data_IF_971724380615
#
_entry.id   IF_971724380615
#
_cell.length_a   1.000
_cell.length_b   1.000
_cell.length_c   1.000
_cell.angle_alpha   90.00
_cell.angle_beta   90.00
_cell.angle_gamma   90.00
#
_symmetry.space_group_name_H-M   'P 1'
#
loop_
_entity.id
_entity.type
_entity.pdbx_description
1 polymer ?
#
# COMPACT_ATOMS: atom_id res chain seq x y z
N UNK A 1 0.94 -2.37 -29.55
CA UNK A 1 1.62 -2.55 -28.05
C UNK A 1 0.07 -3.43 -28.03
N UNK A 2 0.23 -5.10 -27.53
CA UNK A 2 -0.98 -5.55 -27.20
C UNK A 2 -1.99 -5.57 -26.06
N UNK A 3 -2.97 -5.65 -25.72
CA UNK A 3 -4.23 -4.87 -24.93
C UNK A 3 -3.33 -6.03 -23.64
N UNK A 4 -2.87 -7.10 -23.12
CA UNK A 4 -2.95 -7.47 -22.29
C UNK A 4 -1.42 -7.61 -21.96
N UNK A 5 -0.45 -6.61 -22.50
CA UNK A 5 0.84 -5.80 -22.10
C UNK A 5 0.64 -4.42 -21.91
N UNK A 6 -0.21 -3.76 -22.50
CA UNK A 6 -0.55 -3.06 -21.54
C UNK A 6 -0.96 -2.82 -19.99
N UNK A 7 -2.33 -3.50 -20.01
CA UNK A 7 -2.77 -4.10 -18.54
C UNK A 7 -1.54 -4.44 -17.85
N UNK A 8 -0.79 -5.13 -18.23
CA UNK A 8 0.07 -5.54 -17.39
C UNK A 8 1.11 -4.55 -17.13
N UNK A 9 1.49 -3.88 -17.65
CA UNK A 9 2.40 -2.63 -17.68
C UNK A 9 1.77 -1.55 -16.32
N UNK A 10 0.99 -1.40 -16.51
CA UNK A 10 -0.20 -0.26 -16.05
C UNK A 10 -0.87 -1.31 -14.38
N UNK A 11 -0.61 -2.07 -13.90
CA UNK A 11 -0.41 -2.94 -12.82
C UNK A 11 0.56 -2.76 -11.94
N UNK A 12 2.08 -3.69 -12.78
CA UNK A 12 3.45 -3.17 -12.09
C UNK A 12 3.48 -1.76 -11.87
N UNK A 13 3.45 -0.47 -12.84
CA UNK A 13 3.31 0.93 -13.00
C UNK A 13 2.66 0.91 -11.17
N UNK A 14 1.54 0.56 -10.78
CA UNK A 14 1.04 1.17 -10.28
C UNK A 14 1.20 0.15 -9.04
N UNK A 15 1.27 -0.94 -8.80
CA UNK A 15 2.49 -1.81 -7.47
C UNK A 15 3.43 -0.91 -7.34
N UNK A 16 4.58 -0.42 -8.24
CA UNK A 16 5.78 0.05 -8.24
C UNK A 16 5.13 1.52 -7.20
N UNK A 17 4.55 2.15 -8.14
CA UNK A 17 4.25 3.60 -7.19
C UNK A 17 3.38 3.30 -6.08
N UNK A 18 2.64 2.53 -5.48
CA UNK A 18 2.29 2.36 -4.09
C UNK A 18 3.10 1.91 -3.29
N UNK A 19 3.57 0.38 -3.54
CA UNK A 19 4.74 0.37 -2.72
C UNK A 19 6.00 0.82 -2.32
N UNK A 20 6.85 1.57 -3.49
CA UNK A 20 7.71 2.76 -4.09
C UNK A 20 7.42 3.64 -2.70
N UNK A 21 6.08 3.85 -2.80
CA UNK A 21 5.69 5.33 -1.91
C UNK A 21 5.73 4.58 -0.37
N UNK A 22 5.14 3.80 0.06
CA UNK A 22 5.19 3.03 1.35
C UNK A 22 6.41 3.23 1.65
N UNK A 23 7.38 2.25 1.06
CA UNK A 23 9.21 2.06 1.44
C UNK A 23 9.66 2.85 1.47
N UNK A 24 9.57 4.45 1.12
CA UNK A 24 10.29 5.52 0.74
C UNK A 24 9.61 6.23 2.10
N UNK A 25 8.56 6.29 2.05
CA UNK A 25 7.89 7.08 3.77
C UNK A 25 8.57 6.00 4.98
N UNK A 26 8.38 5.09 5.03
CA UNK A 26 9.07 4.08 5.71
C UNK A 26 10.31 3.78 5.84
N UNK A 27 11.32 4.04 4.83
CA UNK A 27 13.02 3.90 5.06
C UNK A 27 13.92 5.23 4.83
N UNK A 28 13.17 6.05 4.32
CA UNK A 28 13.46 7.27 4.01
C UNK A 28 12.84 8.42 4.64
N UNK A 29 11.67 8.99 4.08
CA UNK A 29 10.89 10.32 5.15
C UNK A 29 11.16 10.19 6.58
N UNK A 30 10.79 8.71 7.40
CA UNK A 30 10.69 8.90 8.65
C UNK A 30 11.72 9.02 9.35
N UNK A 31 12.95 8.28 8.87
CA UNK A 31 14.49 8.28 9.53
C UNK A 31 14.78 9.60 9.09
N UNK A 32 15.18 9.61 8.29
CA UNK A 32 15.73 11.42 8.07
C UNK A 32 14.98 12.38 9.02
N UNK A 33 13.55 12.62 8.83
CA UNK A 33 12.98 13.27 9.71
C UNK A 33 12.98 13.50 11.22
N UNK A 34 13.87 12.41 11.75
CA UNK A 34 13.78 11.75 12.84
C UNK A 34 15.17 12.60 13.29
N UNK A 35 15.84 12.98 12.75
CA UNK A 35 16.77 13.88 13.17
C UNK A 35 16.98 15.31 13.07
N UNK A 36 16.08 15.58 12.43
CA UNK A 36 15.42 16.75 12.89
C UNK A 36 14.84 17.72 14.50
N UNK A 37 15.65 18.33 15.10
CA UNK A 37 15.40 19.25 16.11
C UNK A 37 14.22 19.91 16.36
N UNK A 38 13.70 20.27 14.89
CA UNK A 38 12.34 21.06 15.05
C UNK A 38 11.21 19.90 15.09
N UNK A 39 10.10 19.62 16.24
CA UNK A 39 9.24 18.49 16.62
C UNK A 39 8.44 19.14 15.28
N UNK A 40 8.15 20.47 15.29
CA UNK A 40 6.82 20.69 15.10
C UNK A 40 7.10 20.77 13.16
N UNK A 41 8.41 21.24 12.60
CA UNK A 41 8.31 20.54 11.12
C UNK A 41 8.25 19.33 11.07
N UNK A 42 9.50 18.63 11.83
CA UNK A 42 9.08 16.74 11.31
C UNK A 42 7.87 16.53 11.11
N UNK A 43 6.81 16.96 12.60
CA UNK A 43 5.00 16.66 11.98
C UNK A 43 4.42 16.89 11.06
N UNK A 44 5.21 18.33 10.42
CA UNK A 44 4.58 18.53 9.30
C UNK A 44 4.91 18.09 8.28
N UNK A 45 5.73 17.74 8.02
CA UNK A 45 6.46 17.03 6.91
C UNK A 45 6.16 15.75 6.89
N UNK A 46 5.99 15.08 8.07
CA UNK A 46 5.40 13.58 7.62
C UNK A 46 4.01 13.42 7.46
N UNK A 47 2.90 14.32 8.13
CA UNK A 47 1.63 14.47 7.71
C UNK A 47 1.25 15.42 6.37
N UNK A 48 2.14 16.38 6.05
CA UNK A 48 1.91 16.69 4.94
C UNK A 48 2.40 15.24 3.44
N UNK A 49 3.18 15.03 3.52
CA UNK A 49 4.04 13.46 3.50
C UNK A 49 2.57 12.23 3.12
N UNK A 50 2.42 12.19 4.26
CA UNK A 50 1.30 11.13 4.16
C UNK A 50 0.20 11.64 3.13
N UNK A 51 -0.73 12.93 3.57
CA UNK A 51 -2.10 12.97 3.21
C UNK A 51 -1.87 13.09 1.37
N UNK A 52 -0.46 13.55 1.14
CA UNK A 52 -0.48 13.33 -0.26
C UNK A 52 -0.36 11.82 -0.43
N UNK A 53 0.16 11.10 -0.22
CA UNK A 53 1.01 10.10 -0.30
C UNK A 53 -0.75 9.09 -0.47
N UNK A 54 -1.49 9.47 0.53
CA UNK A 54 -2.85 8.63 0.63
C UNK A 54 -3.68 9.27 -1.18
N UNK A 55 -3.76 10.32 -1.08
CA UNK A 55 -4.23 10.35 -2.80
C UNK A 55 -3.69 9.14 -3.73
N UNK A 56 -2.52 10.05 -4.09
CA UNK A 56 -1.39 9.18 -5.06
C UNK A 56 -2.02 7.33 -5.20
N UNK A 57 -1.66 6.94 -3.43
CA UNK A 57 -1.96 5.44 -3.07
C UNK A 57 -3.40 4.60 -3.43
N UNK A 58 -4.16 5.45 -3.00
CA UNK A 58 -5.46 5.21 -3.20
C UNK A 58 -5.64 5.36 -5.16
N UNK A 59 -5.53 6.14 -5.66
CA UNK A 59 -5.28 5.97 -7.63
C UNK A 59 -4.77 4.69 -7.72
N UNK A 60 -3.24 4.63 -7.21
CA UNK A 60 -2.68 3.42 -7.81
C UNK A 60 -3.41 2.06 -6.91
N UNK A 61 -3.83 1.82 -6.05
CA UNK A 61 -4.51 1.22 -5.77
C UNK A 61 -6.14 0.51 -6.50
N UNK A 62 -6.77 1.43 -6.67
CA UNK A 62 -7.95 1.54 -7.20
C UNK A 62 -7.48 1.20 -9.68
N UNK A 63 -5.88 1.53 -9.48
CA UNK A 63 -5.79 0.88 -10.90
C UNK A 63 -5.02 -0.70 -10.80
N UNK A 64 -4.35 -1.02 -9.27
CA UNK A 64 -4.15 -2.47 -8.95
C UNK A 64 -5.14 -3.39 -9.45
N UNK A 65 -6.54 -2.38 -8.67
CA UNK A 65 -7.37 -3.45 -9.01
C UNK A 65 -8.67 -3.55 -9.97
N UNK A 66 -8.64 -2.33 -10.44
CA UNK A 66 -9.46 -2.48 -11.94
C UNK A 66 -8.06 -3.94 -13.49
N UNK A 67 -6.81 -3.26 -13.02
CA UNK A 67 -6.13 -4.25 -13.67
C UNK A 67 -6.40 -5.64 -13.95
N UNK A 68 -6.14 -5.69 -12.04
CA UNK A 68 -6.35 -7.13 -11.34
C UNK A 68 -7.38 -7.57 -12.46
N UNK A 69 -8.82 -7.01 -11.99
CA UNK A 69 -10.14 -7.63 -12.79
C UNK A 69 -9.85 -7.99 -14.00
N UNK A 70 -9.46 -7.11 -15.32
CA UNK A 70 -8.99 -7.51 -16.78
C UNK A 70 -7.82 -8.40 -16.59
N UNK A 71 -6.87 -8.72 -15.92
CA UNK A 71 -5.91 -9.89 -16.50
C UNK A 71 -6.41 -10.75 -15.61
N UNK A 72 -7.97 -10.64 -14.84
CA UNK A 72 -8.19 -12.49 -14.57
C UNK A 72 -9.30 -12.75 -15.78
N UNK A 73 -10.10 -11.90 -16.60
CA UNK A 73 -11.17 -11.73 -17.13
C UNK A 73 -10.16 -12.00 -18.51
N UNK A 74 -8.80 -12.16 -18.59
CA UNK A 74 -8.11 -12.58 -19.66
C UNK A 74 -7.27 -13.66 -19.36
N UNK A 75 -7.14 -14.47 -18.49
CA UNK A 75 -7.10 -15.51 -17.53
C UNK A 75 -8.20 -16.55 -16.57
N UNK A 76 -8.95 -17.32 -17.02
CA UNK A 76 -10.06 -16.99 -16.62
C UNK A 76 -9.41 -18.69 -15.87
N UNK A 77 -8.50 -19.68 -16.29
CA UNK A 77 -7.73 -20.38 -15.79
C UNK A 77 -7.49 -20.37 -14.70
N UNK A 78 -7.21 -19.15 -14.07
CA UNK A 78 -6.33 -18.98 -12.34
C UNK A 78 -7.59 -18.88 -11.38
N UNK A 79 -8.93 -18.72 -11.78
CA UNK A 79 -9.34 -19.39 -10.91
C UNK A 79 -9.69 -20.84 -9.90
N UNK A 80 -9.05 -21.87 -11.19
CA UNK A 80 -9.10 -22.90 -10.63
C UNK A 80 -7.59 -23.16 -9.65
N UNK A 81 -6.85 -22.11 -9.73
CA UNK A 81 -5.17 -22.19 -8.96
C UNK A 81 -5.36 -21.55 -7.57
N UNK A 82 -5.38 -22.82 -6.51
CA UNK A 82 -5.46 -22.53 -4.73
C UNK A 82 -4.67 -20.81 -4.77
N UNK A 83 -3.15 -20.94 -5.14
CA UNK A 83 -2.23 -19.81 -4.83
C UNK A 83 -2.95 -18.24 -5.40
N UNK A 84 -3.81 -18.48 -6.36
CA UNK A 84 -4.87 -17.19 -6.89
C UNK A 84 -5.75 -16.50 -5.83
N UNK A 85 -6.39 -17.84 -5.16
CA UNK A 85 -7.46 -17.20 -4.04
C UNK A 85 -6.72 -16.95 -2.81
N UNK A 86 -5.45 -17.07 -2.38
CA UNK A 86 -4.33 -16.77 -1.36
C UNK A 86 -3.87 -15.41 -1.63
N UNK A 87 -3.70 -14.99 -2.60
CA UNK A 87 -2.91 -13.40 -3.37
C UNK A 87 -4.28 -13.13 -3.21
N UNK A 88 -5.94 -13.36 -3.48
CA UNK A 88 -7.09 -12.39 -3.90
C UNK A 88 -6.99 -11.79 -2.18
N UNK A 89 -7.28 -13.20 -1.34
CA UNK A 89 -7.56 -12.71 0.08
C UNK A 89 -6.67 -11.65 0.67
N UNK A 90 -5.20 -11.64 0.56
CA UNK A 90 -3.86 -10.98 1.13
C UNK A 90 -4.48 -9.71 0.32
N UNK A 91 -4.51 -9.40 -1.04
CA UNK A 91 -4.95 -7.86 -1.86
C UNK A 91 -6.40 -7.38 -0.89
N UNK A 92 -7.08 -8.14 -0.42
CA UNK A 92 -8.70 -7.68 0.34
C UNK A 92 -7.96 -7.40 1.58
N UNK A 93 -7.38 -7.93 2.43
CA UNK A 93 -6.34 -7.42 3.62
C UNK A 93 -5.66 -6.20 3.63
N UNK A 94 -4.45 -6.25 2.57
CA UNK A 94 -4.22 -4.93 2.22
C UNK A 94 -5.08 -3.88 2.08
N UNK A 95 -5.80 -3.72 1.35
CA UNK A 95 -6.97 -2.62 0.84
C UNK A 95 -7.93 -2.49 2.59
N UNK A 96 -8.05 -3.50 2.94
CA UNK A 96 -8.63 -3.08 4.35
C UNK A 96 -7.72 -2.27 5.69
N UNK A 97 -6.09 -2.79 5.68
CA UNK A 97 -5.25 -2.51 6.65
C UNK A 97 -5.07 -1.43 6.43
N UNK A 98 -5.04 -0.41 4.23
CA UNK A 98 -4.59 1.09 3.85
C UNK A 98 -5.80 1.94 4.72
N UNK A 99 -7.59 0.73 4.51
CA UNK A 99 -8.64 1.82 4.78
C UNK A 99 -8.28 2.39 6.45
N UNK A 100 -8.00 1.73 7.16
CA UNK A 100 -7.86 1.25 8.66
C UNK A 100 -6.76 2.66 8.78
N UNK A 101 -5.47 1.88 8.04
CA UNK A 101 -4.68 3.02 8.23
C UNK A 101 -4.96 4.60 8.54
N UNK A 102 -5.27 4.63 6.98
CA UNK A 102 -5.67 5.87 6.10
C UNK A 102 -6.97 6.98 6.79
N UNK A 103 -7.97 5.97 7.39
CA UNK A 103 -9.37 6.84 7.84
C UNK A 103 -9.61 6.61 8.61
N UNK A 104 -8.44 5.80 9.85
CA UNK A 104 -8.99 5.68 10.99
C UNK A 104 -7.71 5.97 12.01
N UNK A 105 -6.90 5.48 11.46
CA UNK A 105 -5.33 5.61 12.71
C UNK A 105 -5.04 7.10 12.14
N UNK A 106 -4.89 7.51 11.13
CA UNK A 106 -4.23 8.84 10.76
C UNK A 106 -4.53 9.92 10.87
N UNK A 107 -5.90 10.19 11.29
CA UNK A 107 -6.75 11.34 11.83
C UNK A 107 -6.40 11.29 13.39
N UNK A 108 -6.25 9.81 13.93
CA UNK A 108 -6.31 9.60 15.38
C UNK A 108 -4.94 10.09 15.63
N UNK A 109 -3.99 9.85 14.93
CA UNK A 109 -2.52 10.02 15.19
C UNK A 109 -2.37 11.17 15.02
N UNK A 110 -2.98 12.39 14.51
CA UNK A 110 -2.66 13.96 14.18
C UNK A 110 -3.55 14.48 15.57
N UNK A 111 -4.53 14.06 16.72
CA UNK A 111 -4.85 14.32 17.85
C UNK A 111 -4.23 13.56 19.11
N UNK A 112 -3.01 13.46 19.43
CA UNK A 112 -2.36 12.92 20.47
C UNK A 112 -2.57 13.02 21.52
N UNK A 113 -3.08 14.35 22.12
CA UNK A 113 -3.78 14.35 23.44
C UNK A 113 -5.38 13.48 23.59
N UNK A 114 -5.77 13.37 22.36
CA UNK A 114 -7.03 12.48 22.62
C UNK A 114 -6.83 10.80 22.43
N UNK A 115 -5.42 10.44 21.36
CA UNK A 115 -5.45 9.27 21.13
C UNK A 115 -3.89 9.01 21.01
N UNK A 116 -3.60 8.83 22.26
CA UNK A 116 -1.66 9.04 22.98
C UNK A 116 -1.21 7.59 22.06
N UNK A 117 -1.76 6.55 22.29
CA UNK A 117 -1.45 5.65 21.36
C UNK A 117 -1.66 5.30 20.16
N UNK A 118 -1.90 5.92 18.85
CA UNK A 118 -2.64 5.70 17.40
C UNK A 118 -1.32 6.47 16.55
N UNK A 119 -0.07 6.89 17.15
CA UNK A 119 0.60 7.07 16.22
C UNK A 119 1.81 5.22 16.18
N UNK A 120 1.37 4.91 17.36
CA UNK A 120 2.16 3.58 17.49
C UNK A 120 1.60 2.89 17.06
N UNK A 121 0.48 2.71 17.08
CA UNK A 121 -0.37 1.75 15.97
C UNK A 121 -0.47 1.94 14.94
N UNK A 122 -0.81 3.03 14.03
CA UNK A 122 -0.26 3.49 12.62
C UNK A 122 0.80 3.07 12.20
N UNK A 123 2.20 2.68 13.04
CA UNK A 123 3.07 2.50 12.88
C UNK A 123 3.26 1.14 12.99
N UNK A 124 2.85 0.11 13.55
CA UNK A 124 3.12 -0.74 13.57
C UNK A 124 1.80 -1.44 12.38
N UNK A 125 0.73 -1.25 12.22
CA UNK A 125 0.16 -1.11 10.78
C UNK A 125 0.60 -1.20 10.10
N UNK A 126 1.33 0.20 9.28
CA UNK A 126 2.21 0.06 8.24
C UNK A 126 3.23 -0.79 8.14
N UNK A 127 3.87 -1.14 9.13
CA UNK A 127 5.19 -2.67 8.97
C UNK A 127 4.24 -3.70 8.82
N UNK A 128 3.07 -4.23 9.09
CA UNK A 128 2.11 -5.81 9.13
C UNK A 128 1.78 -5.70 7.34
N UNK A 129 1.28 -4.38 7.04
CA UNK A 129 0.71 -3.87 5.46
C UNK A 129 2.09 -4.18 4.49
N UNK A 130 3.43 -3.53 5.09
CA UNK A 130 4.77 -3.57 4.03
C UNK A 130 4.83 -5.27 3.74
N UNK A 131 4.43 -6.26 5.02
CA UNK A 131 4.90 -7.47 4.98
C UNK A 131 3.93 -8.39 4.43
N UNK A 132 2.76 -7.55 4.09
CA UNK A 132 1.31 -8.35 3.13
C UNK A 132 1.60 -7.94 2.08
N UNK A 133 1.92 -6.98 1.48
CA UNK A 133 2.10 -6.41 0.50
C UNK A 133 3.63 -7.24 -0.78
N UNK A 134 4.42 -7.24 0.14
CA UNK A 134 5.70 -8.48 -0.16
C UNK A 134 5.45 -10.11 -0.38
N UNK A 135 4.43 -9.99 0.10
CA UNK A 135 3.82 -11.60 0.47
C UNK A 135 2.83 -11.71 -1.23
N UNK A 136 2.36 -10.53 -1.23
CA UNK A 136 1.05 -10.47 -2.65
C UNK A 136 2.32 -10.39 -3.69
N UNK A 137 3.53 -9.55 -3.86
CA UNK A 137 4.29 -9.77 -4.39
C UNK A 137 4.75 -11.28 -5.07
N UNK A 138 5.55 -11.93 -4.09
CA UNK A 138 6.00 -13.18 -4.27
C UNK A 138 4.92 -13.97 -4.86
N UNK A 139 3.53 -13.94 -4.22
CA UNK A 139 3.06 -14.86 -4.90
C UNK A 139 2.58 -14.71 -6.19
N UNK A 140 2.60 -12.91 -6.98
CA UNK A 140 1.97 -12.90 -8.11
C UNK A 140 3.45 -13.59 -9.17
N UNK A 141 4.66 -13.19 -8.37
CA UNK A 141 5.65 -14.12 -9.34
C UNK A 141 5.79 -15.23 -9.40
N UNK A 142 5.12 -15.95 -8.16
CA UNK A 142 4.50 -17.44 -8.52
C UNK A 142 3.70 -18.00 -9.03
N UNK A 143 2.74 -16.64 -9.75
CA UNK A 143 2.01 -17.11 -10.64
C UNK A 143 2.08 -17.08 -12.01
N UNK A 144 3.00 -16.49 -12.17
CA UNK A 144 4.00 -16.35 -13.39
C UNK A 144 4.59 -17.55 -14.23
N UNK A 145 4.82 -18.62 -13.59
CA UNK A 145 5.70 -19.45 -13.40
C UNK A 145 4.76 -21.06 -13.58
#
# INVERSE_FOLDING_TARGET
>A
MSLSLAVRFLHVAAAMTWIGGMLFIALVLVPVTRGLDDVALRRRLVQATGRRFRVVGWIALAVLVATGFVNLGLRPELLGVARFWVKAALVAAALLLSAVHDFVLGPRAGRPDLHPNARAQASWLARVEIVVVLAIVALGLALRG
#
